data_IF_268231754886
#
_entry.id   IF_268231754886
#
_cell.length_a   1.000
_cell.length_b   1.000
_cell.length_c   1.000
_cell.angle_alpha   90.00
_cell.angle_beta   90.00
_cell.angle_gamma   90.00
#
_symmetry.space_group_name_H-M   'P 1'
#
loop_
_entity.id
_entity.type
_entity.pdbx_description
1 polymer ?
#
# COMPACT_ATOMS: atom_id res chain seq x y z
N UNK A 1 20.54 -5.61 12.60
CA UNK A 1 19.77 -6.02 11.55
C UNK A 1 18.39 -4.67 10.91
N UNK A 2 18.74 -4.59 10.02
CA UNK A 2 17.62 -3.47 10.10
C UNK A 2 16.54 -3.99 8.77
N UNK A 3 15.44 -3.99 9.73
CA UNK A 3 14.55 -4.15 9.66
C UNK A 3 13.62 -2.93 8.19
N UNK A 4 13.19 -3.59 7.40
CA UNK A 4 12.17 -2.91 6.24
C UNK A 4 11.74 -1.86 6.74
N UNK A 5 11.55 -0.64 6.28
CA UNK A 5 10.67 0.47 6.93
C UNK A 5 9.08 -0.15 6.67
N UNK A 6 7.63 -0.04 7.65
CA UNK A 6 6.40 -0.10 7.01
C UNK A 6 5.66 0.86 7.33
N UNK A 7 4.98 1.02 6.22
CA UNK A 7 3.87 1.99 6.39
C UNK A 7 2.26 1.56 6.94
N UNK A 8 2.15 2.59 7.75
CA UNK A 8 1.09 2.14 8.54
C UNK A 8 -0.49 2.59 7.84
N UNK A 9 -1.34 1.49 8.60
CA UNK A 9 -2.52 1.22 7.75
C UNK A 9 -3.70 1.68 8.99
N UNK A 10 -4.11 2.37 9.20
CA UNK A 10 -5.45 2.91 10.35
C UNK A 10 -6.52 2.39 10.28
N UNK A 11 -6.62 2.39 11.43
CA UNK A 11 -8.41 2.04 11.85
C UNK A 11 -8.75 0.73 11.18
N UNK A 12 -7.37 0.02 10.85
CA UNK A 12 -7.81 -1.86 10.66
C UNK A 12 -7.89 -2.76 11.54
N UNK A 13 -8.45 -3.62 11.92
CA UNK A 13 -8.61 -4.46 12.79
C UNK A 13 -7.61 -5.79 12.75
N UNK A 14 -7.23 -6.08 11.18
CA UNK A 14 -6.64 -7.40 10.63
C UNK A 14 -5.13 -6.42 9.96
N UNK A 15 -5.32 -5.37 8.96
CA UNK A 15 -3.79 -5.12 8.42
C UNK A 15 -3.20 -4.16 9.25
N UNK A 16 -2.32 -4.38 9.92
CA UNK A 16 -1.91 -3.03 10.94
C UNK A 16 -0.70 -1.91 10.10
N UNK A 17 0.13 -2.67 9.13
CA UNK A 17 1.07 -2.11 8.16
C UNK A 17 1.12 -3.04 6.98
N UNK A 18 2.09 -2.17 6.10
CA UNK A 18 2.22 -2.97 4.82
C UNK A 18 4.15 -2.37 4.41
N UNK A 19 4.29 -2.99 3.89
CA UNK A 19 5.80 -2.94 3.62
C UNK A 19 5.65 -1.34 2.82
N UNK A 20 6.92 -0.62 3.05
CA UNK A 20 7.07 0.40 2.66
C UNK A 20 7.81 0.33 1.27
N UNK A 21 8.29 -0.23 0.64
CA UNK A 21 8.83 -0.98 -0.80
C UNK A 21 7.34 -1.12 -1.72
N UNK A 22 6.83 -1.52 -0.91
CA UNK A 22 4.98 -2.35 -1.71
C UNK A 22 4.36 -0.47 -2.15
N UNK A 23 4.52 0.21 -1.10
CA UNK A 23 3.67 1.51 -1.07
C UNK A 23 4.53 2.86 -1.59
N UNK A 24 6.26 2.83 -2.08
CA UNK A 24 6.93 3.57 -2.16
C UNK A 24 6.82 3.91 -3.85
N UNK A 25 6.19 3.15 -4.44
CA UNK A 25 6.45 3.60 -5.75
C UNK A 25 5.19 4.37 -6.46
N UNK A 26 4.23 4.61 -5.46
CA UNK A 26 2.92 5.25 -5.58
C UNK A 26 3.11 6.42 -4.97
N UNK A 27 3.84 7.10 -4.46
CA UNK A 27 3.79 8.39 -4.04
C UNK A 27 3.38 9.65 -5.18
N UNK A 28 3.23 9.82 -6.22
CA UNK A 28 2.28 10.31 -7.18
C UNK A 28 1.21 10.83 -6.97
N UNK A 29 0.76 9.13 -6.45
CA UNK A 29 -0.78 9.19 -6.19
C UNK A 29 -1.15 9.34 -4.85
N UNK A 30 -0.54 9.76 -3.88
CA UNK A 30 -0.74 9.74 -2.77
C UNK A 30 -0.14 11.21 -2.33
N UNK A 31 0.23 12.73 -3.44
CA UNK A 31 0.50 14.13 -3.83
C UNK A 31 -0.81 13.90 -4.14
N UNK A 32 -1.17 13.50 -5.52
CA UNK A 32 -2.95 13.39 -6.32
C UNK A 32 -4.04 13.53 -5.22
N UNK A 33 -3.86 12.56 -4.56
CA UNK A 33 -5.09 12.43 -3.69
C UNK A 33 -5.04 13.23 -1.98
N UNK A 34 -4.18 13.19 -2.00
CA UNK A 34 -3.95 13.70 -0.46
C UNK A 34 -2.93 15.25 -0.17
N UNK A 35 -2.16 15.79 -1.19
CA UNK A 35 -2.17 16.64 -1.33
C UNK A 35 -0.44 16.38 -0.37
N UNK A 36 0.25 14.98 -0.20
CA UNK A 36 0.57 15.12 0.89
C UNK A 36 1.99 13.74 0.48
N UNK A 37 2.96 13.60 0.94
CA UNK A 37 3.97 12.57 1.05
C UNK A 37 3.54 11.47 1.09
N UNK A 38 3.87 10.41 1.29
CA UNK A 38 3.58 9.33 1.96
C UNK A 38 4.80 9.21 3.52
N UNK A 39 5.54 10.09 3.48
CA UNK A 39 6.34 9.92 4.82
C UNK A 39 4.97 10.97 5.23
N UNK A 40 4.51 12.06 4.93
CA UNK A 40 3.79 13.35 6.01
C UNK A 40 2.57 12.09 6.55
N UNK A 41 1.93 11.03 5.42
CA UNK A 41 0.90 10.55 5.75
C UNK A 41 1.21 9.73 6.59
N UNK A 42 2.93 8.82 6.85
CA UNK A 42 2.68 7.57 7.43
C UNK A 42 2.93 8.66 9.08
N UNK A 43 3.39 9.89 9.16
CA UNK A 43 3.61 10.74 10.51
C UNK A 43 2.64 11.42 10.83
N UNK A 44 1.15 11.07 10.55
CA UNK A 44 -0.34 11.59 10.97
C UNK A 44 -0.73 10.07 11.33
N UNK A 45 -0.17 9.01 11.08
CA UNK A 45 -0.65 7.40 11.56
C UNK A 45 -1.27 6.73 10.03
N UNK A 46 -0.65 6.97 9.22
CA UNK A 46 -0.60 6.55 7.01
C UNK A 46 -2.36 6.62 7.13
N UNK A 47 -2.58 5.68 6.14
CA UNK A 47 -3.45 5.57 5.45
C UNK A 47 -4.85 4.79 6.09
N UNK A 48 -5.98 4.67 5.94
CA UNK A 48 -6.76 3.34 5.89
C UNK A 48 -6.76 2.72 4.88
N UNK A 49 -7.61 1.36 5.00
CA UNK A 49 -7.56 0.36 3.88
C UNK A 49 -8.02 0.36 2.53
N UNK A 50 -8.98 1.93 2.28
CA UNK A 50 -9.73 2.25 1.26
C UNK A 50 -8.34 2.99 0.55
N UNK A 51 -7.92 3.80 1.08
CA UNK A 51 -7.06 4.93 0.48
C UNK A 51 -5.77 4.64 -0.01
N UNK A 52 -5.20 3.45 1.08
CA UNK A 52 -4.00 2.78 0.43
C UNK A 52 -4.46 1.73 -0.62
N UNK A 53 -5.39 1.19 -0.55
CA UNK A 53 -5.98 0.33 -2.11
C UNK A 53 -5.86 1.27 -3.65
N UNK A 54 -6.39 2.60 -3.34
CA UNK A 54 -6.40 3.67 -4.23
C UNK A 54 -5.21 4.35 -4.89
N UNK A 55 -4.41 4.05 -3.66
CA UNK A 55 -2.75 4.29 -3.81
C UNK A 55 -2.48 3.48 -4.79
N UNK A 56 -2.45 2.55 -3.80
CA UNK A 56 -1.86 1.63 -4.54
C UNK A 56 -2.08 0.85 -6.29
N UNK A 57 -3.18 1.24 -6.42
CA UNK A 57 -3.80 1.50 -8.26
C UNK A 57 -3.63 2.37 -8.77
N UNK A 58 -2.68 3.75 -7.90
CA UNK A 58 -2.53 4.54 -9.04
C UNK A 58 -4.04 4.97 -9.44
N UNK A 59 -4.83 5.55 -8.88
CA UNK A 59 -6.34 5.58 -9.18
C UNK A 59 -6.67 6.98 -8.03
N UNK A 60 -7.58 7.75 -8.37
CA UNK A 60 -7.94 9.00 -8.21
C UNK A 60 -9.33 8.57 -6.73
N UNK A 61 -9.33 9.18 -5.67
CA UNK A 61 -10.51 8.94 -4.96
C UNK A 61 -11.44 8.81 -5.52
N UNK A 62 -12.80 8.03 -5.80
CA UNK A 62 -14.12 8.01 -6.14
C UNK A 62 -14.66 9.19 -5.86
N UNK A 63 -15.33 9.26 -7.10
CA UNK A 63 -16.38 10.47 -7.05
C UNK A 63 -17.51 10.36 -6.02
N UNK A 64 -18.16 8.97 -6.38
CA UNK A 64 -19.35 8.45 -5.95
C UNK A 64 -18.65 7.34 -5.08
N UNK A 65 -18.80 7.84 -3.33
CA UNK A 65 -18.15 6.56 -2.61
C UNK A 65 -19.71 6.29 -1.96
N UNK A 66 -19.48 5.42 -1.94
CA UNK A 66 -20.59 4.11 -1.75
C UNK A 66 -20.89 4.17 0.07
N UNK A 67 -19.62 4.97 0.94
CA UNK A 67 -19.79 4.46 2.40
C UNK A 67 -19.21 3.18 2.94
N UNK A 68 -19.10 3.41 3.99
CA UNK A 68 -18.15 2.10 4.55
C UNK A 68 -19.18 0.86 5.11
N UNK A 69 -18.76 -0.61 5.18
CA UNK A 69 -19.51 -1.52 5.61
C UNK A 69 -18.67 -2.66 5.87
N UNK A 70 -19.03 -3.50 6.73
CA UNK A 70 -18.37 -4.81 6.82
C UNK A 70 -17.83 -5.27 5.72
N UNK A 71 -18.89 -5.66 4.85
CA UNK A 71 -18.36 -7.02 3.65
C UNK A 71 -17.35 -5.44 2.94
N UNK A 72 -17.53 -4.26 2.61
CA UNK A 72 -16.66 -3.75 1.69
C UNK A 72 -15.58 -3.52 2.58
N UNK A 73 -15.33 -3.47 4.07
CA UNK A 73 -14.01 -3.67 4.48
C UNK A 73 -13.39 -4.70 4.53
N UNK A 74 -14.20 -6.25 4.61
CA UNK A 74 -13.56 -7.13 3.82
C UNK A 74 -12.83 -7.05 2.71
N UNK A 75 -13.45 -6.69 1.60
CA UNK A 75 -13.50 -7.04 0.29
C UNK A 75 -11.59 -5.94 0.21
N UNK A 76 -12.10 -4.52 0.59
CA UNK A 76 -10.90 -3.54 0.16
C UNK A 76 -9.69 -4.53 1.11
N UNK A 77 -10.11 -5.47 2.34
CA UNK A 77 -8.41 -5.77 2.76
C UNK A 77 -8.04 -6.69 2.04
N UNK A 78 -8.57 -7.82 1.52
CA UNK A 78 -8.56 -8.66 0.28
C UNK A 78 -7.58 -8.04 -0.45
N UNK A 79 -8.24 -7.20 -0.85
CA UNK A 79 -7.58 -6.40 -2.27
C UNK A 79 -6.43 -5.74 -2.03
N UNK A 80 -6.45 -4.94 -1.16
CA UNK A 80 -4.89 -4.91 -0.58
C UNK A 80 -4.02 -5.39 -0.49
N UNK A 81 -3.98 -6.80 0.68
CA UNK A 81 -3.40 -7.93 0.67
C UNK A 81 -2.93 -8.49 -0.50
N UNK A 82 -3.82 -8.41 -1.69
CA UNK A 82 -3.33 -9.12 -3.05
C UNK A 82 -2.43 -8.36 -3.61
N UNK A 83 -2.65 -6.99 -3.70
CA UNK A 83 -1.36 -6.09 -4.30
C UNK A 83 -0.09 -6.12 -3.65
N UNK A 84 -0.59 -6.07 -2.01
CA UNK A 84 1.30 -6.40 -1.48
C UNK A 84 1.94 -7.52 -1.90
N UNK A 85 0.48 -8.85 -1.92
CA UNK A 85 1.56 -10.01 -2.01
C UNK A 85 1.72 -9.90 -3.64
N UNK A 86 1.34 -9.48 -4.73
CA UNK A 86 1.34 -9.11 -6.15
C UNK A 86 2.60 -8.74 -5.83
N UNK A 87 3.27 -7.83 -5.69
CA UNK A 87 4.29 -7.01 -5.09
C UNK A 87 5.63 -7.57 -4.93
N UNK A 88 5.46 -8.27 -3.46
CA UNK A 88 6.25 -9.20 -2.69
C UNK A 88 6.91 -10.51 -4.06
N UNK A 89 6.12 -11.01 -4.70
CA UNK A 89 6.19 -11.95 -5.77
C UNK A 89 7.01 -11.45 -6.70
N UNK A 90 6.56 -9.88 -7.40
CA UNK A 90 7.81 -9.51 -8.32
C UNK A 90 8.71 -9.06 -7.96
N UNK A 91 8.57 -9.08 -6.71
CA UNK A 91 10.32 -8.36 -5.92
C UNK A 91 11.06 -9.78 -6.21
N UNK A 92 10.67 -10.39 -5.18
CA UNK A 92 11.30 -12.10 -5.59
C UNK A 92 12.36 -12.35 -6.31
N UNK A 93 11.26 -12.06 -7.72
CA UNK A 93 11.19 -12.43 -9.30
C UNK A 93 12.78 -11.36 -9.36
N UNK A 94 12.55 -10.40 -9.53
CA UNK A 94 13.60 -9.42 -9.87
C UNK A 94 14.91 -9.49 -8.80
N UNK A 95 15.08 -10.40 -7.58
CA UNK A 95 16.08 -10.59 -7.01
C UNK A 95 17.02 -11.72 -7.27
N UNK A 96 15.90 -12.61 -7.43
CA UNK A 96 16.40 -14.04 -8.39
C UNK A 96 17.44 -13.27 -9.18
N UNK A 97 16.98 -13.17 -10.28
CA UNK A 97 17.49 -12.42 -11.78
C UNK A 97 18.89 -11.60 -11.76
N UNK A 98 18.35 -10.89 -10.75
CA UNK A 98 19.81 -10.10 -10.54
C UNK A 98 21.20 -11.07 -9.55
N UNK A 99 20.91 -11.94 -8.76
CA UNK A 99 22.00 -13.05 -8.30
C UNK A 99 22.36 -13.71 -9.19
N UNK A 100 21.81 -14.34 -9.90
CA UNK A 100 22.28 -14.80 -11.57
C UNK A 100 23.20 -14.23 -12.39
N UNK A 101 22.72 -12.93 -12.33
CA UNK A 101 24.01 -12.30 -13.25
C UNK A 101 25.10 -11.54 -12.71
N UNK A 102 25.67 -11.67 -11.31
CA UNK A 102 26.50 -11.39 -10.72
C UNK A 102 27.50 -12.34 -11.40
N UNK A 103 28.98 -11.82 -12.24
CA UNK A 103 30.04 -12.94 -12.80
C UNK A 103 30.90 -13.34 -11.57
#
# INVERSE_FOLDING_TARGET
MNTEPMFPILNDPCIKAIPWSAIAPHETQALNNHSQTLRGLAGRGGLDIYEAYYIMKDQPWPTLWAGRSRDRDAAYRVSLMRLVLDFERADAGRSSLAEERKP
#
